data_IF_921014808280
#
_entry.id   IF_921014808280
#
_cell.length_a   1.000
_cell.length_b   1.000
_cell.length_c   1.000
_cell.angle_alpha   90.00
_cell.angle_beta   90.00
_cell.angle_gamma   90.00
#
_symmetry.space_group_name_H-M   'P 1'
#
loop_
_entity.id
_entity.type
_entity.pdbx_description
1 polymer ?
#
# COMPACT_ATOMS: atom_id res chain seq x y z
N UNK A 1 39.34 28.28 45.31
CA UNK A 1 37.63 28.36 44.95
C UNK A 1 38.16 28.65 43.04
N UNK A 2 39.18 29.17 42.65
CA UNK A 2 39.15 29.07 41.25
C UNK A 2 38.80 28.35 39.86
N UNK A 3 38.86 27.05 40.51
CA UNK A 3 38.71 26.47 39.74
C UNK A 3 37.12 25.93 39.07
N UNK A 4 36.36 25.57 39.97
CA UNK A 4 34.64 25.43 39.78
C UNK A 4 34.45 26.48 38.24
N UNK A 5 34.36 27.91 38.48
CA UNK A 5 33.88 28.58 37.41
C UNK A 5 34.50 28.30 36.46
N UNK A 6 34.92 27.84 35.78
CA UNK A 6 35.75 27.27 34.23
C UNK A 6 34.80 26.36 33.50
N UNK A 7 34.25 25.12 34.70
CA UNK A 7 33.57 24.16 34.06
C UNK A 7 31.78 24.95 33.81
N UNK A 8 31.33 25.52 34.50
CA UNK A 8 29.72 25.49 34.39
C UNK A 8 29.82 26.36 33.23
N UNK A 9 30.74 27.20 32.14
CA UNK A 9 30.56 28.36 31.15
C UNK A 9 30.42 27.39 29.58
N UNK A 10 30.99 26.28 29.65
CA UNK A 10 30.64 24.79 28.62
C UNK A 10 29.56 24.41 28.61
N UNK A 11 28.62 24.35 29.38
CA UNK A 11 27.21 23.80 29.58
C UNK A 11 26.04 24.91 29.23
N UNK A 12 25.87 25.77 28.75
CA UNK A 12 25.65 26.84 28.52
C UNK A 12 25.94 27.03 26.43
N UNK A 13 26.65 26.32 26.06
CA UNK A 13 26.40 26.73 24.34
C UNK A 13 25.17 26.56 24.09
N UNK A 14 24.40 27.89 22.89
CA UNK A 14 22.90 27.46 22.53
C UNK A 14 23.17 26.57 21.50
N UNK A 15 22.39 25.30 22.01
CA UNK A 15 21.70 24.57 20.79
C UNK A 15 21.55 25.52 19.55
N UNK A 16 22.03 25.62 18.71
CA UNK A 16 21.66 26.22 17.26
C UNK A 16 20.75 24.91 16.42
N UNK A 17 19.75 24.92 16.72
CA UNK A 17 18.81 24.43 16.29
C UNK A 17 18.94 24.70 14.90
N UNK A 18 19.67 24.17 13.95
CA UNK A 18 19.45 24.71 12.78
C UNK A 18 17.97 24.54 11.61
N UNK A 19 17.83 25.39 11.54
CA UNK A 19 16.16 25.78 10.82
C UNK A 19 16.48 24.95 9.55
N UNK A 20 16.15 23.86 9.42
CA UNK A 20 16.32 22.82 8.08
C UNK A 20 14.57 23.66 8.31
N UNK A 21 14.12 23.79 7.24
CA UNK A 21 12.84 24.15 6.86
C UNK A 21 12.01 22.62 7.01
N UNK A 22 11.36 22.38 7.84
CA UNK A 22 10.36 21.07 8.04
C UNK A 22 9.48 21.14 7.25
N UNK A 23 9.88 20.20 5.90
CA UNK A 23 9.73 20.00 4.65
C UNK A 23 7.91 19.19 5.12
N UNK A 24 6.66 20.15 5.27
CA UNK A 24 5.69 19.93 5.25
C UNK A 24 5.12 18.51 4.90
N UNK A 25 4.92 17.84 5.13
CA UNK A 25 4.87 16.22 4.20
C UNK A 25 3.48 16.29 3.42
N UNK A 26 3.71 17.13 2.25
CA UNK A 26 2.50 17.26 1.18
C UNK A 26 2.03 16.24 1.13
N UNK A 27 0.89 16.69 1.53
CA UNK A 27 -0.81 15.92 1.52
C UNK A 27 -0.93 15.80 0.09
N UNK A 28 -0.87 13.86 -0.12
CA UNK A 28 -0.87 13.83 -1.27
C UNK A 28 -2.35 13.33 -1.61
N UNK A 29 -2.85 14.47 -2.51
CA UNK A 29 -4.51 14.64 -2.75
C UNK A 29 -4.31 13.40 -3.73
N UNK A 30 -5.49 12.12 -3.68
CA UNK A 30 -6.18 11.65 -5.16
C UNK A 30 -6.50 12.95 -5.65
N UNK A 31 -7.10 12.76 -7.02
CA UNK A 31 -7.65 13.38 -8.03
C UNK A 31 -9.28 13.63 -7.70
N UNK A 32 -9.99 13.36 -7.09
CA UNK A 32 -11.34 13.84 -6.35
C UNK A 32 -10.99 14.94 -5.48
N UNK A 33 -9.91 14.68 -4.38
CA UNK A 33 -9.86 15.62 -3.28
C UNK A 33 -9.50 17.04 -3.97
N UNK A 34 -8.27 16.80 -4.82
CA UNK A 34 -7.63 17.74 -5.30
C UNK A 34 -8.69 18.80 -6.31
N UNK A 35 -9.38 17.91 -7.27
CA UNK A 35 -10.76 18.66 -8.25
C UNK A 35 -11.90 18.88 -7.56
N UNK A 36 -11.96 18.47 -6.26
CA UNK A 36 -13.40 18.37 -5.41
C UNK A 36 -14.26 18.05 -6.51
N UNK A 37 -14.11 17.23 -7.11
CA UNK A 37 -15.49 16.43 -8.02
C UNK A 37 -16.70 15.75 -7.11
N UNK A 38 -16.42 15.10 -6.22
CA UNK A 38 -17.48 14.97 -5.36
C UNK A 38 -18.05 13.48 -5.83
N UNK A 39 -17.61 12.64 -6.75
CA UNK A 39 -17.89 11.89 -7.24
C UNK A 39 -17.06 10.44 -6.54
N UNK A 40 -16.18 10.48 -5.42
CA UNK A 40 -15.91 9.46 -4.62
C UNK A 40 -17.03 8.76 -3.88
N UNK A 41 -16.90 7.63 -3.26
CA UNK A 41 -17.65 7.21 -2.60
C UNK A 41 -18.52 7.84 -1.48
N UNK A 42 -19.67 7.98 -1.54
CA UNK A 42 -20.40 8.77 -0.42
C UNK A 42 -19.99 10.48 -1.23
N UNK A 43 -19.62 10.48 -2.16
CA UNK A 43 -19.59 12.02 -2.24
C UNK A 43 -20.89 12.90 -3.17
N UNK A 44 -21.01 14.09 -2.64
CA UNK A 44 -22.43 14.79 -3.22
C UNK A 44 -22.94 14.57 -4.75
N UNK A 45 -22.05 14.05 -5.74
CA UNK A 45 -22.87 13.98 -7.08
C UNK A 45 -22.13 12.70 -7.58
N UNK A 46 -21.72 12.10 -6.66
CA UNK A 46 -22.47 10.36 -6.75
C UNK A 46 -23.59 9.80 -7.27
N UNK A 47 -24.45 10.33 -7.26
CA UNK A 47 -25.87 10.28 -7.21
C UNK A 47 -26.55 10.30 -8.91
N UNK A 48 -25.47 11.48 -9.56
CA UNK A 48 -25.40 11.24 -11.02
C UNK A 48 -25.03 10.76 -12.02
N UNK A 49 -23.92 10.40 -11.78
CA UNK A 49 -23.51 9.42 -13.17
C UNK A 49 -22.74 8.04 -12.19
N UNK A 50 -22.90 8.11 -10.89
CA UNK A 50 -22.34 7.08 -10.23
C UNK A 50 -21.18 7.56 -9.35
N UNK A 51 -20.53 6.32 -8.61
CA UNK A 51 -18.91 6.48 -8.69
C UNK A 51 -18.09 6.57 -9.23
N UNK A 52 -16.69 7.23 -9.62
CA UNK A 52 -15.72 7.33 -10.43
C UNK A 52 -14.90 6.29 -10.56
N UNK A 53 -15.03 5.72 -11.61
CA UNK A 53 -14.04 4.33 -11.59
C UNK A 53 -12.47 4.04 -11.45
N UNK A 54 -11.97 5.27 -11.03
CA UNK A 54 -10.80 5.90 -10.42
C UNK A 54 -10.47 5.72 -8.98
N UNK A 55 -11.62 5.95 -8.35
CA UNK A 55 -11.68 5.13 -6.79
C UNK A 55 -12.03 3.95 -6.49
N UNK A 56 -12.24 3.25 -7.59
CA UNK A 56 -12.82 1.78 -7.33
C UNK A 56 -11.59 0.43 -8.25
N UNK A 57 -10.68 1.31 -9.12
CA UNK A 57 -9.59 0.65 -9.72
C UNK A 57 -8.43 0.41 -8.57
N UNK A 58 -8.38 -0.66 -8.03
CA UNK A 58 -7.49 -1.04 -6.90
C UNK A 58 -6.60 -1.70 -7.75
N UNK A 59 -6.06 -2.02 -9.40
CA UNK A 59 -4.69 -2.60 -9.29
C UNK A 59 -3.65 -1.41 -9.36
N UNK A 60 -3.88 0.14 -9.10
CA UNK A 60 -3.31 0.75 -8.89
C UNK A 60 -3.19 1.97 -7.69
N UNK A 61 -3.59 0.97 -6.95
CA UNK A 61 -3.63 1.10 -5.74
C UNK A 61 -1.95 1.59 -4.88
N UNK A 62 -1.95 2.64 -4.20
CA UNK A 62 0.08 3.32 -3.98
C UNK A 62 0.76 3.55 -5.02
N UNK A 63 0.17 3.89 -6.27
CA UNK A 63 1.11 4.27 -7.41
C UNK A 63 0.87 5.88 -7.03
N UNK A 64 2.16 6.49 -7.22
CA UNK A 64 2.30 7.80 -7.01
C UNK A 64 1.84 8.79 -5.34
N UNK A 65 1.80 6.99 -4.28
CA UNK A 65 1.20 7.49 -3.29
C UNK A 65 -0.12 7.57 -2.87
N UNK A 66 -1.09 7.73 -3.85
CA UNK A 66 -2.44 7.15 -4.51
C UNK A 66 -2.96 6.38 -3.55
N UNK A 67 -4.46 6.50 -3.11
CA UNK A 67 -5.47 5.43 -3.09
C UNK A 67 -6.07 5.10 -3.99
N UNK A 68 -6.09 3.34 -4.22
CA UNK A 68 -6.64 2.82 -5.56
C UNK A 68 -5.71 3.84 -6.84
N UNK A 69 -6.59 4.09 -7.93
CA UNK A 69 -5.82 4.77 -9.25
C UNK A 69 -5.73 6.39 -8.97
N UNK A 70 -6.08 7.08 -7.71
CA UNK A 70 -6.25 8.38 -6.90
C UNK A 70 -5.12 9.04 -7.92
N UNK A 71 -3.95 8.95 -7.57
CA UNK A 71 -3.14 9.83 -8.02
C UNK A 71 -2.71 9.13 -9.79
N UNK A 72 -3.34 8.43 -10.55
CA UNK A 72 -3.45 7.66 -11.55
C UNK A 72 -4.56 7.59 -12.58
N UNK A 73 -5.43 9.26 -12.52
CA UNK A 73 -6.60 8.54 -13.13
C UNK A 73 -6.64 8.98 -14.48
N UNK A 74 -5.79 9.19 -15.05
CA UNK A 74 -5.38 9.19 -15.96
C UNK A 74 -4.85 7.68 -17.31
N UNK A 75 -4.89 6.62 -16.45
CA UNK A 75 -4.35 5.20 -16.96
C UNK A 75 -6.28 4.74 -16.66
N UNK A 76 -6.96 4.83 -16.13
CA UNK A 76 -8.15 4.50 -16.08
C UNK A 76 -8.99 5.16 -17.03
N UNK A 77 -9.40 3.93 -17.69
CA UNK A 77 -11.11 4.35 -18.77
C UNK A 77 -12.67 4.89 -18.07
N UNK A 78 -13.01 5.49 -18.56
CA UNK A 78 -14.32 5.48 -18.31
C UNK A 78 -14.66 7.13 -16.81
N UNK A 79 -13.03 7.28 -16.67
CA UNK A 79 -13.31 8.34 -15.55
C UNK A 79 -14.29 10.08 -15.52
N UNK A 80 -14.17 10.57 -14.85
CA UNK A 80 -15.70 11.48 -15.29
C UNK A 80 -15.33 12.89 -14.89
N UNK A 81 -13.79 12.70 -15.67
CA UNK A 81 -13.62 14.24 -15.74
C UNK A 81 -13.97 15.17 -16.79
N UNK A 82 -14.06 16.41 -16.29
CA UNK A 82 -15.02 17.68 -17.04
C UNK A 82 -16.66 16.96 -16.50
N UNK A 83 -17.32 16.38 -16.13
CA UNK A 83 -18.58 15.90 -15.52
C UNK A 83 -18.95 14.88 -16.83
N UNK A 84 -18.23 14.34 -17.74
CA UNK A 84 -18.59 13.20 -18.61
C UNK A 84 -17.89 12.24 -18.31
N UNK A 85 -18.33 10.63 -19.27
CA UNK A 85 -17.25 9.88 -19.07
C UNK A 85 -16.04 9.87 -20.07
N UNK A 86 -15.37 9.78 -19.54
CA UNK A 86 -14.01 9.73 -20.16
C UNK A 86 -13.90 8.53 -21.04
N UNK A 87 -13.49 8.38 -22.25
CA UNK A 87 -12.78 7.26 -23.07
C UNK A 87 -11.55 6.57 -22.79
N UNK A 88 -11.56 5.61 -23.28
CA UNK A 88 -9.72 5.06 -23.46
C UNK A 88 -8.79 5.90 -22.87
N UNK A 89 -7.99 5.53 -22.27
CA UNK A 89 -6.65 6.21 -22.09
C UNK A 89 -6.00 6.89 -23.18
N UNK A 90 -6.16 6.10 -24.29
CA UNK A 90 -5.68 7.01 -25.79
C UNK A 90 -6.55 8.03 -26.11
N UNK A 91 -7.66 8.03 -25.84
CA UNK A 91 -8.33 8.82 -26.27
C UNK A 91 -8.69 10.51 -25.30
N UNK A 92 -8.76 9.66 -23.83
CA UNK A 92 -8.00 10.95 -23.35
C UNK A 92 -6.44 11.67 -22.86
N UNK A 93 -5.90 10.96 -23.59
CA UNK A 93 -4.46 11.27 -23.21
C UNK A 93 -4.16 12.63 -23.59
N UNK A 94 -4.85 13.17 -24.42
CA UNK A 94 -4.42 15.00 -24.84
C UNK A 94 -5.00 15.70 -23.88
N UNK A 95 -6.03 15.27 -23.07
CA UNK A 95 -6.57 16.66 -21.74
C UNK A 95 -5.77 16.23 -21.13
N UNK A 96 -5.22 14.91 -20.65
CA UNK A 96 -4.65 14.35 -19.14
C UNK A 96 -3.37 15.25 -19.27
N UNK A 97 -2.54 15.26 -20.31
CA UNK A 97 -1.18 15.94 -20.30
C UNK A 97 -1.49 17.22 -19.84
N UNK A 98 -2.82 17.95 -20.33
CA UNK A 98 -2.64 19.73 -20.00
C UNK A 98 -3.45 19.45 -18.63
N UNK A 99 -3.85 18.78 -17.42
CA UNK A 99 -4.49 18.54 -16.79
C UNK A 99 -3.47 19.27 -15.53
N UNK A 100 -3.99 19.93 -14.90
CA UNK A 100 -3.34 21.03 -13.95
C UNK A 100 -2.98 19.84 -12.55
N UNK A 101 -4.18 18.79 -12.38
CA UNK A 101 -3.84 17.64 -11.29
C UNK A 101 -2.67 16.60 -11.89
N UNK A 102 -2.53 16.12 -13.63
CA UNK A 102 -1.23 15.72 -13.61
C UNK A 102 0.03 15.93 -13.46
N UNK A 103 0.13 17.59 -13.90
CA UNK A 103 1.12 18.18 -14.08
C UNK A 103 1.66 18.49 -13.00
N UNK A 104 0.97 18.46 -11.81
CA UNK A 104 1.15 18.46 -10.15
C UNK A 104 2.07 17.60 -9.85
N UNK A 105 1.30 15.70 -10.46
CA UNK A 105 2.18 14.55 -9.88
C UNK A 105 3.42 14.46 -10.83
N UNK A 106 3.36 14.77 -12.09
CA UNK A 106 4.49 15.33 -12.41
C UNK A 106 5.72 16.03 -11.59
N UNK A 107 5.44 17.13 -11.13
CA UNK A 107 6.08 17.71 -10.36
C UNK A 107 6.82 17.33 -9.12
N UNK A 108 5.64 16.79 -8.39
CA UNK A 108 5.72 16.08 -6.90
C UNK A 108 6.63 15.12 -7.36
N UNK A 109 6.79 14.04 -7.98
CA UNK A 109 7.29 12.95 -8.00
C UNK A 109 8.69 13.09 -8.46
N UNK A 110 9.72 12.41 -7.64
CA UNK A 110 10.89 12.44 -8.23
C UNK A 110 11.26 11.20 -8.89
N UNK A 111 10.88 10.95 -9.05
CA UNK A 111 10.85 9.34 -10.25
C UNK A 111 9.45 9.31 -10.38
N UNK A 112 9.00 10.13 -11.68
CA UNK A 112 7.82 9.56 -12.04
C UNK A 112 7.78 8.11 -12.65
N UNK A 113 6.74 7.18 -12.17
CA UNK A 113 6.33 5.68 -12.47
C UNK A 113 5.33 5.47 -13.19
N UNK A 114 5.39 5.25 -14.73
CA UNK A 114 4.06 4.61 -15.66
C UNK A 114 3.61 3.75 -15.13
N UNK A 115 1.62 4.03 -14.78
CA UNK A 115 1.27 3.33 -14.94
C UNK A 115 1.05 1.40 -15.41
N UNK A 116 1.92 1.32 -16.97
CA UNK A 116 1.82 0.07 -17.15
C UNK A 116 3.28 -0.82 -16.48
N UNK A 117 4.21 -0.05 -15.87
CA UNK A 117 5.38 -0.10 -15.43
C UNK A 117 4.97 -0.74 -14.17
N UNK A 118 4.45 0.14 -13.38
CA UNK A 118 3.74 -0.15 -12.02
C UNK A 118 2.83 -1.90 -12.23
N UNK A 119 1.85 -1.55 -13.25
CA UNK A 119 0.99 -2.96 -13.36
C UNK A 119 1.86 -4.13 -13.44
N UNK A 120 2.69 -4.04 -14.79
CA UNK A 120 3.78 -5.44 -14.71
C UNK A 120 4.83 -5.68 -13.64
N UNK A 121 5.02 -4.83 -12.84
CA UNK A 121 5.95 -5.17 -11.50
C UNK A 121 5.00 -5.89 -10.64
N UNK A 122 3.82 -5.27 -10.03
CA UNK A 122 2.70 -5.98 -9.11
C UNK A 122 2.57 -7.24 -9.82
N UNK A 123 2.09 -7.50 -11.13
CA UNK A 123 1.53 -8.70 -11.73
C UNK A 123 2.85 -9.71 -11.61
N UNK A 124 4.56 -9.42 -12.08
CA UNK A 124 5.41 -10.15 -11.50
C UNK A 124 5.68 -10.74 -9.96
N UNK A 125 5.10 -9.90 -9.51
CA UNK A 125 5.39 -9.91 -7.41
C UNK A 125 4.25 -10.59 -6.98
N UNK A 126 3.01 -10.80 -7.57
CA UNK A 126 1.89 -11.65 -7.27
C UNK A 126 2.03 -12.53 -7.99
N UNK A 127 2.57 -13.03 -8.78
CA UNK A 127 2.85 -14.33 -10.04
C UNK A 127 3.94 -15.30 -8.91
N UNK A 128 4.76 -14.65 -8.60
CA UNK A 128 5.69 -15.32 -7.49
C UNK A 128 5.48 -15.71 -6.12
N UNK A 129 4.33 -14.96 -5.77
CA UNK A 129 3.60 -15.30 -4.50
C UNK A 129 2.48 -16.64 -4.39
N UNK A 130 2.08 -16.25 -5.63
CA UNK A 130 1.33 -17.67 -6.18
C UNK A 130 2.17 -18.82 -5.75
N UNK A 131 3.22 -18.80 -6.89
CA UNK A 131 4.08 -20.08 -6.67
C UNK A 131 4.80 -19.99 -5.28
N UNK A 132 4.90 -19.38 -4.51
CA UNK A 132 5.75 -19.24 -3.02
C UNK A 132 4.50 -20.42 -2.29
N UNK A 133 3.20 -20.20 -2.44
CA UNK A 133 2.71 -20.86 -1.62
C UNK A 133 2.00 -22.38 -1.70
N UNK A 134 2.18 -23.01 -0.77
CA UNK A 134 1.63 -24.67 -1.56
C UNK A 134 0.35 -24.45 -1.78
N UNK A 135 0.83 -25.49 -2.82
CA UNK A 135 -1.03 -26.31 -3.31
C UNK A 135 -2.02 -27.01 -2.38
N UNK A 136 -3.08 -26.69 -2.50
CA UNK A 136 -3.86 -27.29 -1.50
C UNK A 136 -3.57 -28.40 -1.06
N UNK A 137 -3.18 -29.20 -2.11
CA UNK A 137 -2.63 -30.81 -1.97
C UNK A 137 -0.99 -30.66 -1.13
N UNK A 138 -0.45 -30.50 -1.41
CA UNK A 138 0.58 -30.00 -0.32
C UNK A 138 0.34 -29.64 0.94
N UNK A 139 -0.69 -28.52 1.22
CA UNK A 139 -1.28 -28.20 2.96
C UNK A 139 -1.59 -29.38 3.24
N UNK A 140 -3.10 -29.78 2.36
CA UNK A 140 -3.59 -31.06 2.82
C UNK A 140 -2.96 -32.02 3.30
N UNK A 141 -1.65 -32.38 2.33
CA UNK A 141 -0.52 -33.59 3.11
C UNK A 141 -0.10 -32.80 4.35
N UNK A 142 0.73 -31.97 4.20
CA UNK A 142 1.43 -31.74 5.72
C UNK A 142 0.29 -31.45 6.87
N UNK A 143 -0.73 -31.46 6.69
CA UNK A 143 -1.70 -31.02 8.21
C UNK A 143 -2.11 -32.63 8.10
N UNK A 144 -2.17 -33.55 7.12
CA UNK A 144 -2.70 -35.39 7.55
C UNK A 144 -1.18 -35.60 8.16
N UNK A 145 0.26 -35.22 7.92
CA UNK A 145 1.61 -35.95 8.24
C UNK A 145 1.01 -35.30 9.52
N UNK A 146 0.87 -33.94 10.14
CA UNK A 146 1.42 -33.61 11.37
C UNK A 146 0.06 -34.35 12.51
N UNK A 147 -1.06 -34.52 11.78
CA UNK A 147 -2.23 -35.19 12.22
C UNK A 147 -1.21 -36.80 13.12
N UNK A 148 -0.95 -36.93 11.91
CA UNK A 148 -0.69 -38.54 12.37
C UNK A 148 0.83 -38.59 12.95
N UNK A 149 1.53 -37.53 12.90
CA UNK A 149 2.36 -37.57 14.05
C UNK A 149 2.63 -37.64 15.77
N UNK A 150 1.29 -36.06 15.60
CA UNK A 150 0.63 -36.22 17.16
C UNK A 150 -0.19 -37.44 17.36
N UNK A 151 -0.79 -37.76 16.75
CA UNK A 151 -1.43 -39.10 16.60
C UNK A 151 -0.58 -40.35 17.62
N UNK A 152 0.76 -40.78 16.60
CA UNK A 152 2.12 -41.70 17.04
C UNK A 152 2.25 -41.20 18.39
N UNK A 153 2.64 -40.09 18.91
CA UNK A 153 3.09 -39.79 19.82
C UNK A 153 2.19 -39.86 21.21
N UNK A 154 0.72 -39.24 21.00
CA UNK A 154 -0.19 -39.62 22.21
C UNK A 154 -0.28 -41.32 22.09
N UNK A 155 -0.49 -42.35 21.75
CA UNK A 155 -0.23 -43.16 21.60
C UNK A 155 1.09 -44.20 22.02
N UNK A 156 2.05 -43.91 21.78
CA UNK A 156 3.45 -43.81 22.31
C UNK A 156 3.60 -43.71 23.89
N UNK A 157 3.09 -42.48 24.22
CA UNK A 157 2.96 -42.24 25.53
C UNK A 157 1.93 -42.78 26.38
N UNK A 158 0.78 -42.90 26.12
CA UNK A 158 -0.61 -44.55 26.49
C UNK A 158 -0.08 -45.91 26.28
N UNK A 159 1.04 -46.54 25.62
CA UNK A 159 1.86 -47.61 25.99
C UNK A 159 2.83 -47.82 26.93
N UNK A 160 3.73 -46.58 27.17
CA UNK A 160 4.63 -45.94 28.15
C UNK A 160 4.13 -46.51 29.25
N UNK A 161 2.60 -45.43 29.96
CA UNK A 161 1.92 -45.33 30.85
C UNK A 161 1.42 -47.14 31.30
N UNK A 162 0.58 -47.44 30.73
CA UNK A 162 0.43 -48.81 30.46
C UNK A 162 1.29 -49.76 31.37
N UNK A 163 2.47 -49.53 30.29
CA UNK A 163 3.52 -50.47 31.29
C UNK A 163 4.27 -50.20 32.31
N UNK A 164 4.15 -49.16 32.77
CA UNK A 164 4.30 -48.47 34.07
C UNK A 164 3.46 -48.85 35.00
N UNK A 165 2.02 -48.95 34.98
CA UNK A 165 1.53 -49.54 35.78
C UNK A 165 1.42 -51.42 35.78
N UNK A 166 1.85 -52.22 35.18
CA UNK A 166 2.08 -53.58 34.96
C UNK A 166 2.88 -54.06 35.49
N UNK A 167 4.11 -53.02 36.28
CA UNK A 167 5.39 -53.41 36.79
C UNK A 167 5.20 -52.92 38.06
N UNK A 168 3.99 -53.01 38.62
CA UNK A 168 4.09 -52.08 40.27
C UNK A 168 3.08 -53.27 40.79
#
# INVERSE_FOLDING_TARGET
MKSLKRKVKSLLEPIVVADEPVKEPSLRLNCWEFKKCGREPGGFRAHELGVCPTTLETALDGLHGGKNAGRACWAVAGTFCGGEPQGTYAKKLKDCTRCDFHQSIIKEEKKYESAVLYLRKHRRAEKARVHKEPSFLEYAYAKSKRSAEENLEVESTYISLLIAVTNT
#
